data_IF_688843492530
#
_entry.id   IF_688843492530
#
_cell.length_a   1.000
_cell.length_b   1.000
_cell.length_c   1.000
_cell.angle_alpha   90.00
_cell.angle_beta   90.00
_cell.angle_gamma   90.00
#
_symmetry.space_group_name_H-M   'P 1'
#
loop_
_entity.id
_entity.type
_entity.pdbx_description
1 polymer ?
#
# COMPACT_ATOMS: atom_id res chain seq x y z
N UNK A 1 -30.79 -2.97 34.99
CA UNK A 1 -30.58 -2.87 33.71
C UNK A 1 -30.30 -3.88 32.83
N UNK A 2 -31.35 -3.70 31.59
CA UNK A 2 -31.17 -4.82 30.63
C UNK A 2 -32.22 -4.67 29.84
N UNK A 3 -32.66 -3.70 28.87
CA UNK A 3 -33.12 -4.25 27.69
C UNK A 3 -32.61 -3.10 26.77
N UNK A 4 -31.38 -3.39 25.99
CA UNK A 4 -30.79 -3.57 24.89
C UNK A 4 -31.70 -4.25 23.31
N UNK A 5 -32.52 -3.57 22.51
CA UNK A 5 -33.03 -3.96 21.43
C UNK A 5 -31.82 -4.51 20.66
N UNK A 6 -32.41 -5.48 20.37
CA UNK A 6 -31.68 -6.60 19.28
C UNK A 6 -31.16 -6.19 18.54
N UNK A 7 -31.64 -4.78 17.66
CA UNK A 7 -31.27 -4.35 16.57
C UNK A 7 -29.97 -3.03 17.02
N UNK A 8 -29.86 -2.95 18.32
CA UNK A 8 -29.08 -1.87 19.05
C UNK A 8 -27.66 -3.46 19.31
N UNK A 9 -28.07 -4.00 19.69
CA UNK A 9 -27.00 -5.47 19.70
C UNK A 9 -26.15 -5.51 18.47
N UNK A 10 -27.57 -6.23 17.76
CA UNK A 10 -26.44 -5.78 15.92
C UNK A 10 -25.33 -4.88 15.72
N UNK A 11 -26.11 -3.91 15.68
CA UNK A 11 -25.17 -2.18 15.70
C UNK A 11 -24.28 -2.97 16.46
N UNK A 12 -23.68 -2.86 17.81
CA UNK A 12 -22.84 -3.06 18.71
C UNK A 12 -22.18 -4.08 18.09
N UNK A 13 -22.81 -5.42 17.67
CA UNK A 13 -21.64 -6.22 17.31
C UNK A 13 -21.02 -6.47 15.35
N UNK A 14 -21.79 -5.70 14.89
CA UNK A 14 -21.30 -4.98 13.63
C UNK A 14 -20.60 -4.10 14.03
N UNK A 15 -20.83 -3.55 14.42
CA UNK A 15 -19.49 -2.06 15.60
C UNK A 15 -17.92 -2.38 16.39
N UNK A 16 -18.33 -3.36 16.61
CA UNK A 16 -17.18 -4.62 17.04
C UNK A 16 -16.43 -4.67 16.01
N UNK A 17 -17.09 -5.71 15.42
CA UNK A 17 -15.90 -6.13 14.38
C UNK A 17 -15.61 -5.79 13.22
N UNK A 18 -16.43 -4.06 12.88
CA UNK A 18 -15.34 -3.49 12.13
C UNK A 18 -14.69 -2.46 12.60
N UNK A 19 -14.38 -2.08 14.07
CA UNK A 19 -13.89 -1.58 14.76
C UNK A 19 -12.83 -2.51 15.32
N UNK A 20 -12.27 -3.68 15.18
CA UNK A 20 -11.56 -4.66 15.75
C UNK A 20 -10.61 -4.78 13.97
N UNK A 21 -11.53 -4.53 13.18
CA UNK A 21 -11.04 -4.66 11.42
C UNK A 21 -10.42 -4.20 11.47
N UNK A 22 -10.45 -2.60 12.01
CA UNK A 22 -9.41 -1.23 11.21
C UNK A 22 -8.79 -0.87 12.49
N UNK A 23 -7.23 -1.49 12.93
CA UNK A 23 -6.89 -0.87 13.82
C UNK A 23 -6.67 0.70 13.54
N UNK A 24 -6.83 1.46 15.13
CA UNK A 24 -6.73 3.21 14.89
C UNK A 24 -5.23 3.57 14.91
N UNK A 25 -5.26 4.32 14.54
CA UNK A 25 -3.48 4.98 14.65
C UNK A 25 -3.50 6.28 14.65
N UNK A 26 -2.75 7.24 15.68
CA UNK A 26 -2.55 8.40 16.24
C UNK A 26 -0.94 8.96 15.72
N UNK A 27 -0.20 9.08 15.26
CA UNK A 27 0.74 9.98 14.36
C UNK A 27 0.68 11.25 14.49
N UNK A 28 1.22 12.07 14.82
CA UNK A 28 2.14 13.19 14.34
C UNK A 28 2.72 13.26 12.77
N UNK A 29 2.36 13.56 11.62
CA UNK A 29 2.61 13.84 10.22
C UNK A 29 3.71 13.96 9.88
N UNK A 30 5.12 13.78 9.52
CA UNK A 30 6.05 14.52 9.36
C UNK A 30 6.12 15.33 7.83
N UNK A 31 7.42 15.92 7.57
CA UNK A 31 7.63 16.68 6.29
C UNK A 31 7.09 15.50 5.06
N UNK A 32 7.04 16.12 3.96
CA UNK A 32 6.87 15.47 2.90
C UNK A 32 8.26 14.15 2.25
N UNK A 33 7.66 13.33 2.01
CA UNK A 33 8.69 12.20 1.37
C UNK A 33 8.47 11.40 0.39
N UNK A 34 7.28 11.49 -0.29
CA UNK A 34 7.02 11.59 -1.75
C UNK A 34 6.28 12.79 -1.93
N UNK A 35 6.79 13.15 -3.49
CA UNK A 35 6.04 14.69 -3.75
C UNK A 35 5.92 14.44 -5.46
N UNK A 36 4.63 13.78 -6.13
CA UNK A 36 4.51 14.02 -7.39
C UNK A 36 4.25 15.11 -7.78
N UNK A 37 4.11 16.26 -9.06
CA UNK A 37 3.88 16.98 -9.87
C UNK A 37 3.67 17.15 -11.17
N UNK A 38 2.94 17.51 -11.44
CA UNK A 38 2.49 17.45 -13.30
C UNK A 38 2.61 16.35 -13.70
N UNK A 39 2.63 15.26 -13.14
CA UNK A 39 2.69 14.03 -13.50
C UNK A 39 1.79 13.12 -14.84
N UNK A 40 2.06 13.08 -15.95
CA UNK A 40 1.28 12.51 -16.54
C UNK A 40 2.03 11.59 -17.77
N UNK A 41 0.87 10.42 -18.34
CA UNK A 41 1.04 9.60 -19.45
C UNK A 41 -0.58 9.76 -19.96
N UNK A 42 0.18 10.24 -21.54
CA UNK A 42 -0.57 9.68 -22.35
C UNK A 42 -1.76 8.50 -22.58
N UNK A 43 -3.27 9.02 -22.90
CA UNK A 43 -4.24 7.99 -22.82
C UNK A 43 -4.34 7.24 -21.28
N UNK A 44 -4.13 7.98 -20.33
CA UNK A 44 -4.14 7.11 -19.03
C UNK A 44 -4.67 8.62 -17.84
N UNK A 45 -3.35 9.79 -17.93
CA UNK A 45 -3.78 10.57 -16.82
C UNK A 45 -3.11 11.68 -16.87
N UNK A 46 -3.16 12.75 -16.80
CA UNK A 46 -2.75 14.28 -16.98
C UNK A 46 -3.00 15.45 -15.70
N UNK A 47 -1.94 16.02 -15.36
CA UNK A 47 -1.75 16.64 -14.08
C UNK A 47 -1.65 16.65 -13.22
N UNK A 48 -1.54 15.00 -12.51
CA UNK A 48 -1.05 14.24 -11.41
C UNK A 48 -0.23 15.40 -10.25
N UNK A 49 -0.38 15.39 -9.06
CA UNK A 49 0.10 16.29 -8.27
C UNK A 49 -0.69 16.06 -6.84
N UNK A 50 0.67 15.73 -5.87
CA UNK A 50 0.13 15.20 -4.99
C UNK A 50 1.19 14.97 -3.85
N UNK A 51 1.39 14.58 -3.12
CA UNK A 51 2.36 14.25 -1.87
C UNK A 51 1.90 12.93 -1.07
N UNK A 52 2.88 12.59 -0.57
CA UNK A 52 3.06 11.45 1.06
C UNK A 52 3.71 11.75 1.86
N UNK A 53 3.25 12.57 3.44
CA UNK A 53 4.01 12.58 4.58
C UNK A 53 5.09 11.53 5.03
N UNK A 54 6.35 11.37 6.02
CA UNK A 54 6.27 11.06 6.58
C UNK A 54 5.42 10.44 7.98
N UNK A 55 5.19 9.30 7.52
CA UNK A 55 3.74 8.67 8.76
C UNK A 55 2.57 8.88 7.96
N UNK A 56 2.20 8.87 6.73
CA UNK A 56 1.08 9.17 6.46
C UNK A 56 0.87 8.00 5.64
N UNK A 57 -0.19 7.53 5.67
CA UNK A 57 -1.11 6.35 4.90
C UNK A 57 -1.83 7.22 3.88
N UNK A 58 -1.74 7.52 2.87
CA UNK A 58 -2.46 7.82 1.78
C UNK A 58 -3.33 6.84 0.91
N UNK A 59 -4.39 7.01 0.92
CA UNK A 59 -5.77 6.02 -0.12
C UNK A 59 -5.38 6.80 -1.43
N UNK A 60 -5.05 5.91 -2.63
CA UNK A 60 -5.72 6.36 -4.04
C UNK A 60 -6.75 5.22 -4.44
N UNK A 61 -7.86 5.51 -4.84
CA UNK A 61 -8.69 5.27 -5.55
C UNK A 61 -9.54 5.62 -6.76
N UNK A 62 -10.25 4.85 -7.98
CA UNK A 62 -10.76 5.39 -9.21
C UNK A 62 -11.27 4.64 -9.74
N UNK A 63 -12.43 4.42 -10.72
CA UNK A 63 -13.22 3.39 -10.92
C UNK A 63 -11.80 2.61 -12.17
N UNK A 64 -12.36 1.79 -12.93
CA UNK A 64 -11.18 0.73 -13.84
C UNK A 64 -11.24 1.72 -15.22
N UNK A 65 -10.14 2.06 -15.72
CA UNK A 65 -9.66 3.25 -16.43
C UNK A 65 -9.87 4.31 -16.18
N UNK A 66 -9.72 4.86 -14.87
CA UNK A 66 -9.46 6.08 -14.59
C UNK A 66 -8.03 6.92 -14.09
N UNK A 67 -6.88 5.66 -14.06
CA UNK A 67 -5.53 6.10 -14.23
C UNK A 67 -5.11 5.93 -12.73
N UNK A 68 -5.91 5.34 -12.29
CA UNK A 68 -5.06 5.25 -11.00
C UNK A 68 -4.25 3.94 -10.71
N UNK A 69 -4.04 3.00 -11.36
CA UNK A 69 -3.59 1.59 -11.38
C UNK A 69 -1.86 2.06 -12.07
N UNK A 70 -2.22 3.09 -13.57
CA UNK A 70 -1.01 3.68 -14.17
C UNK A 70 -0.29 4.45 -12.95
N UNK A 71 -1.08 5.62 -12.31
CA UNK A 71 -0.31 6.38 -12.00
C UNK A 71 0.89 5.42 -10.41
N UNK A 72 0.17 4.51 -9.76
CA UNK A 72 0.95 3.10 -9.50
C UNK A 72 2.36 2.42 -10.05
N UNK A 73 1.94 2.43 -11.11
CA UNK A 73 2.84 2.00 -11.85
C UNK A 73 4.14 2.86 -12.79
N UNK A 74 4.09 4.04 -13.10
CA UNK A 74 4.56 5.07 -13.08
C UNK A 74 5.58 5.18 -11.56
N UNK A 75 4.93 5.18 -10.74
CA UNK A 75 5.99 5.52 -9.24
C UNK A 75 6.42 4.62 -9.06
N UNK A 76 6.26 2.93 -9.78
CA UNK A 76 7.49 2.20 -9.69
C UNK A 76 8.47 1.70 -10.74
N UNK A 77 8.51 2.81 -12.02
CA UNK A 77 9.06 2.44 -13.16
C UNK A 77 8.43 0.99 -14.29
N UNK A 78 7.24 0.67 -13.67
CA UNK A 78 6.61 -0.22 -14.44
C UNK A 78 6.34 0.43 -15.99
N UNK A 79 5.78 1.38 -16.07
CA UNK A 79 5.73 2.45 -16.53
C UNK A 79 6.22 3.87 -16.80
N UNK A 80 6.53 4.08 -17.99
CA UNK A 80 7.46 5.29 -18.23
C UNK A 80 6.38 6.30 -18.54
N UNK A 81 6.26 7.75 -17.64
CA UNK A 81 5.79 8.83 -17.51
C UNK A 81 5.82 9.62 -18.89
N UNK A 82 5.23 10.38 -19.50
CA UNK A 82 5.63 11.47 -20.68
C UNK A 82 5.94 12.85 -19.98
N UNK A 83 5.84 13.07 -18.38
CA UNK A 83 6.57 14.02 -17.84
C UNK A 83 6.38 14.07 -16.49
N UNK A 84 6.24 15.35 -15.88
CA UNK A 84 6.28 15.75 -14.61
C UNK A 84 6.90 15.26 -13.76
N UNK A 85 6.96 15.46 -12.53
CA UNK A 85 8.67 15.61 -11.86
C UNK A 85 8.03 14.45 -10.43
N UNK A 86 8.74 13.36 -10.02
CA UNK A 86 9.15 12.58 -8.56
C UNK A 86 9.67 12.70 -7.88
N UNK A 87 9.95 13.08 -6.82
CA UNK A 87 10.40 13.58 -5.58
C UNK A 87 10.38 12.88 -4.48
N UNK A 88 11.56 11.68 -4.10
CA UNK A 88 11.81 11.18 -2.85
C UNK A 88 12.81 11.82 -1.90
N UNK A 89 12.19 12.47 -0.55
CA UNK A 89 12.76 13.63 0.15
C UNK A 89 13.71 14.01 -0.59
N UNK A 90 12.76 14.83 -1.36
CA UNK A 90 13.49 16.46 -2.05
C UNK A 90 14.11 16.31 -3.73
N UNK A 91 14.98 14.80 -3.37
CA UNK A 91 15.53 14.29 -4.40
C UNK A 91 14.75 14.29 -5.68
N UNK A 92 14.52 14.73 -6.65
CA UNK A 92 14.25 14.36 -8.23
C UNK A 92 14.77 13.09 -8.43
N UNK A 93 13.83 11.92 -8.58
CA UNK A 93 14.17 10.45 -9.43
C UNK A 93 13.41 10.32 -10.90
N UNK A 94 14.43 9.78 -11.19
CA UNK A 94 13.89 8.95 -12.60
C UNK A 94 13.40 7.30 -12.84
N UNK A 95 12.42 7.70 -12.31
CA UNK A 95 11.62 6.55 -12.28
C UNK A 95 11.65 5.47 -13.76
N UNK A 96 12.77 4.88 -14.36
CA UNK A 96 12.55 3.98 -15.54
C UNK A 96 12.40 2.41 -15.67
N UNK A 97 12.92 2.19 -14.48
CA UNK A 97 12.66 0.85 -14.41
C UNK A 97 12.55 -0.01 -12.76
N UNK A 98 12.22 -0.83 -12.08
CA UNK A 98 11.90 -1.01 -11.31
C UNK A 98 12.86 -1.49 -10.28
N UNK A 99 14.02 -1.53 -10.89
CA UNK A 99 15.22 -1.40 -10.23
C UNK A 99 15.82 -0.46 -9.80
N UNK A 100 15.28 0.83 -10.36
CA UNK A 100 15.76 1.90 -10.16
C UNK A 100 14.88 2.38 -9.07
N UNK A 101 13.54 2.40 -8.67
CA UNK A 101 12.53 2.39 -7.72
C UNK A 101 13.01 1.58 -6.75
N UNK A 102 13.81 0.88 -6.70
CA UNK A 102 13.83 0.12 -4.97
C UNK A 102 14.92 0.65 -4.78
N UNK A 103 16.10 1.22 -5.92
CA UNK A 103 17.45 1.54 -5.00
C UNK A 103 17.09 3.33 -4.81
N UNK A 104 16.49 3.84 -5.04
CA UNK A 104 15.87 5.05 -4.86
C UNK A 104 14.99 5.11 -3.76
N UNK A 105 14.85 4.27 -3.18
CA UNK A 105 14.13 4.01 -1.77
C UNK A 105 12.46 3.53 -1.99
N UNK A 106 11.88 3.04 -3.13
CA UNK A 106 10.61 3.12 -3.33
C UNK A 106 10.33 1.41 -3.24
N UNK A 107 9.43 0.92 -2.14
CA UNK A 107 9.11 -0.53 -2.37
C UNK A 107 7.82 -0.59 -3.13
N UNK A 108 7.32 -1.60 -3.92
CA UNK A 108 5.88 -2.14 -4.57
C UNK A 108 5.31 -3.43 -4.26
N UNK A 109 4.50 -3.37 -3.46
CA UNK A 109 3.77 -4.34 -3.33
C UNK A 109 2.26 -4.69 -4.01
N UNK A 110 2.79 -6.04 -5.59
CA UNK A 110 1.69 -6.01 -6.36
C UNK A 110 0.33 -6.69 -5.99
N UNK A 111 -0.53 -6.36 -6.89
CA UNK A 111 -1.89 -6.79 -6.57
C UNK A 111 -1.96 -8.61 -6.94
N UNK A 112 -1.37 -8.86 -8.05
CA UNK A 112 -0.91 -10.08 -8.85
C UNK A 112 0.04 -10.94 -7.90
N UNK A 113 -0.12 -11.59 -6.62
CA UNK A 113 1.03 -11.50 -5.42
C UNK A 113 1.61 -12.91 -6.23
N UNK A 114 1.20 -13.77 -7.06
CA UNK A 114 1.67 -15.36 -8.25
C UNK A 114 2.21 -14.60 -9.20
N UNK A 115 1.96 -14.16 -9.76
CA UNK A 115 2.74 -13.45 -11.42
C UNK A 115 3.79 -12.54 -10.52
N UNK A 116 3.63 -11.46 -10.23
CA UNK A 116 4.24 -10.20 -9.61
C UNK A 116 4.88 -10.47 -8.01
N UNK A 117 4.57 -11.01 -6.80
CA UNK A 117 4.80 -10.47 -5.70
C UNK A 117 6.02 -11.85 -5.49
N UNK A 118 5.47 -13.07 -6.01
CA UNK A 118 6.87 -14.57 -5.25
C UNK A 118 7.45 -14.67 -6.55
N UNK A 119 8.42 -15.52 -6.40
CA UNK A 119 9.04 -16.24 -7.43
C UNK A 119 8.37 -17.52 -6.79
N UNK A 120 7.72 -18.60 -7.10
CA UNK A 120 7.63 -19.75 -6.96
C UNK A 120 8.43 -20.63 -6.56
N UNK A 121 9.44 -20.87 -8.29
CA UNK A 121 10.97 -22.07 -7.85
C UNK A 121 11.83 -21.28 -7.23
N UNK A 122 12.13 -20.09 -6.30
CA UNK A 122 12.54 -19.73 -5.31
C UNK A 122 12.58 -20.15 -3.73
N UNK A 123 13.24 -20.05 -2.54
CA UNK A 123 13.26 -20.46 -1.49
C UNK A 123 12.48 -19.38 -0.77
N UNK A 124 12.09 -19.32 0.41
CA UNK A 124 11.85 -18.10 1.24
C UNK A 124 12.53 -17.08 1.78
N UNK A 125 13.46 -17.29 2.17
CA UNK A 125 15.19 -16.69 1.74
C UNK A 125 15.58 -16.11 0.65
N UNK A 126 15.23 -16.77 -0.65
CA UNK A 126 15.75 -16.02 -1.90
C UNK A 126 14.88 -14.90 -2.13
N UNK A 127 13.40 -15.32 -1.99
CA UNK A 127 12.12 -14.81 -1.73
C UNK A 127 12.60 -13.28 -1.22
N UNK A 128 12.63 -13.20 0.22
CA UNK A 128 12.39 -12.30 0.84
C UNK A 128 13.68 -11.50 0.72
N UNK A 129 15.13 -12.11 0.48
CA UNK A 129 16.17 -11.38 0.29
C UNK A 129 16.16 -10.83 -1.42
N UNK A 130 15.68 -11.03 -2.01
CA UNK A 130 15.37 -10.94 -3.26
C UNK A 130 16.14 -9.26 -3.92
N UNK A 131 14.87 -8.53 -3.69
CA UNK A 131 14.47 -7.17 -3.66
C UNK A 131 15.56 -6.30 -2.76
N UNK A 132 16.31 -6.63 -1.71
CA UNK A 132 17.30 -6.30 -0.91
C UNK A 132 18.80 -6.60 -0.78
N UNK A 133 18.95 -7.84 -1.64
CA UNK A 133 20.02 -9.14 -1.54
C UNK A 133 21.34 -7.87 -1.71
N UNK A 134 21.15 -6.59 -2.40
CA UNK A 134 22.44 -5.28 -2.43
C UNK A 134 22.85 -5.04 -0.58
N UNK A 135 21.77 -5.14 0.10
CA UNK A 135 22.07 -4.60 1.51
C UNK A 135 22.98 -5.74 2.30
N UNK A 136 22.68 -7.17 2.06
CA UNK A 136 23.56 -8.42 2.17
C UNK A 136 24.86 -8.43 1.47
N UNK A 137 25.17 -7.78 0.77
CA UNK A 137 26.37 -8.17 -0.69
C UNK A 137 27.31 -6.95 -0.26
N UNK A 138 28.81 -7.54 -0.08
CA UNK A 138 29.95 -6.60 -0.69
C UNK A 138 30.79 -6.95 -1.37
N UNK A 139 31.02 -6.42 -2.25
CA UNK A 139 31.78 -6.60 -3.67
C UNK A 139 31.20 -7.64 -4.36
N UNK A 140 29.98 -7.89 -4.89
CA UNK A 140 29.33 -8.84 -5.51
C UNK A 140 29.19 -10.09 -4.46
N UNK A 141 30.04 -10.32 -3.40
CA UNK A 141 29.73 -11.66 -2.38
C UNK A 141 28.69 -10.89 -1.24
N UNK A 142 27.42 -12.12 -1.16
CA UNK A 142 26.20 -12.33 -0.45
C UNK A 142 26.84 -12.67 0.70
N UNK A 143 26.93 -11.76 1.83
CA UNK A 143 27.15 -12.27 3.66
C UNK A 143 25.97 -13.30 3.62
N UNK A 144 25.63 -14.76 3.54
CA UNK A 144 24.77 -15.14 4.45
C UNK A 144 23.81 -15.29 5.36
N UNK A 145 25.22 -14.81 6.59
CA UNK A 145 25.24 -14.71 8.12
C UNK A 145 24.07 -13.47 8.15
N UNK A 146 24.70 -12.52 7.56
CA UNK A 146 23.50 -11.26 7.51
C UNK A 146 22.12 -11.53 6.97
N UNK A 147 22.51 -12.44 5.60
CA UNK A 147 20.98 -12.53 5.19
C UNK A 147 19.87 -13.30 5.60
N UNK A 148 20.31 -14.56 6.37
CA UNK A 148 19.53 -15.03 7.26
C UNK A 148 19.24 -14.61 8.75
N UNK A 149 19.69 -13.98 9.06
CA UNK A 149 20.00 -13.15 10.44
C UNK A 149 18.49 -12.12 10.31
N UNK A 150 18.48 -10.81 9.16
CA UNK A 150 17.35 -10.52 8.16
C UNK A 150 16.55 -11.34 8.14
N UNK A 151 16.19 -12.22 7.18
CA UNK A 151 15.18 -13.12 6.89
C UNK A 151 14.57 -13.73 8.04
N UNK A 152 15.38 -14.50 8.83
CA UNK A 152 14.64 -15.14 10.06
C UNK A 152 13.84 -14.26 11.05
N UNK A 153 14.32 -12.28 11.03
CA UNK A 153 13.49 -11.46 12.00
C UNK A 153 12.35 -11.22 11.25
N UNK A 154 12.06 -11.29 10.06
CA UNK A 154 10.87 -10.80 8.97
C UNK A 154 9.91 -12.27 9.19
N UNK A 155 10.49 -13.27 9.17
CA UNK A 155 9.52 -14.83 9.43
C UNK A 155 9.10 -14.86 10.32
N UNK A 156 10.00 -14.43 11.71
CA UNK A 156 9.04 -14.70 13.32
C UNK A 156 8.13 -13.51 12.89
N UNK A 157 8.46 -11.96 12.39
CA UNK A 157 7.77 -11.05 12.58
C UNK A 157 6.44 -11.10 12.29
N UNK A 158 6.30 -11.61 10.50
CA UNK A 158 5.31 -11.70 9.63
C UNK A 158 4.64 -13.02 9.87
N UNK A 159 4.76 -13.95 11.39
CA UNK A 159 4.38 -15.04 11.24
C UNK A 159 4.22 -15.85 10.15
N UNK A 160 5.25 -15.83 9.42
CA UNK A 160 5.27 -16.75 8.29
C UNK A 160 5.37 -18.81 8.51
N UNK A 161 4.35 -19.35 8.17
CA UNK A 161 4.03 -20.61 8.58
C UNK A 161 5.27 -21.34 7.36
N UNK A 162 6.12 -21.67 7.21
CA UNK A 162 7.21 -22.50 6.63
C UNK A 162 7.87 -23.15 7.63
N UNK A 163 8.19 -24.61 6.75
CA UNK A 163 9.12 -25.72 8.12
C UNK A 163 10.62 -25.08 7.72
N UNK A 164 11.55 -24.71 6.89
CA UNK A 164 12.67 -23.53 7.16
C UNK A 164 12.71 -22.61 6.08
N UNK A 165 13.84 -21.79 6.26
CA UNK A 165 13.72 -20.41 5.01
C UNK A 165 14.41 -20.78 3.61
N UNK A 166 14.60 -22.23 3.57
CA UNK A 166 14.93 -22.66 2.44
C UNK A 166 13.97 -23.18 1.86
N UNK A 167 12.44 -23.44 2.57
CA UNK A 167 11.42 -24.34 1.54
C UNK A 167 11.04 -23.16 0.83
N UNK A 168 10.59 -24.07 -0.54
CA UNK A 168 10.45 -23.44 -1.96
C UNK A 168 9.04 -22.72 -1.20
N UNK A 169 8.60 -21.40 -2.01
CA UNK A 169 7.47 -20.72 -1.52
C UNK A 169 6.30 -21.03 -2.03
N UNK A 170 6.70 -22.39 -3.76
CA UNK A 170 5.05 -22.93 -3.99
C UNK A 170 4.44 -24.15 -2.79
N UNK A 171 5.23 -24.25 -2.14
CA UNK A 171 5.00 -25.49 -0.93
C UNK A 171 4.04 -24.68 -0.11
N UNK A 172 4.10 -23.49 0.03
CA UNK A 172 3.66 -23.08 1.20
C UNK A 172 2.03 -22.49 0.54
N UNK A 173 1.07 -22.32 1.94
CA UNK A 173 -0.12 -21.67 1.43
C UNK A 173 -0.68 -20.39 1.03
N UNK A 174 -1.51 -20.35 0.19
CA UNK A 174 -1.75 -18.87 -0.56
C UNK A 174 -1.40 -17.36 0.48
N UNK A 175 -2.18 -17.87 1.64
CA UNK A 175 -1.87 -16.57 2.76
C UNK A 175 0.07 -16.37 3.35
N UNK A 176 0.51 -17.74 3.25
CA UNK A 176 1.93 -17.76 3.47
C UNK A 176 2.76 -16.58 2.69
N UNK A 177 2.08 -16.96 1.55
CA UNK A 177 3.13 -16.88 0.33
C UNK A 177 2.86 -15.21 0.16
N UNK A 178 1.62 -14.52 0.39
CA UNK A 178 1.62 -12.72 0.71
C UNK A 178 2.14 -12.27 1.93
N UNK A 179 2.46 -13.37 3.15
CA UNK A 179 3.77 -13.04 4.15
C UNK A 179 4.39 -12.77 3.14
N UNK A 180 4.97 -13.73 2.69
CA UNK A 180 6.51 -13.73 1.80
C UNK A 180 6.71 -12.70 0.91
N UNK A 181 5.71 -12.12 0.31
CA UNK A 181 5.71 -10.98 -0.92
C UNK A 181 5.67 -9.63 -0.35
N UNK A 182 5.32 -9.85 0.76
CA UNK A 182 4.95 -8.43 2.12
C UNK A 182 6.49 -8.73 1.95
N UNK A 183 6.99 -9.73 2.92
CA UNK A 183 8.41 -9.62 3.76
C UNK A 183 9.61 -9.23 2.61
N UNK A 184 9.27 -9.30 1.61
CA UNK A 184 10.25 -9.14 0.64
C UNK A 184 10.54 -7.36 0.15
N UNK A 185 9.05 -6.81 0.40
CA UNK A 185 9.31 -5.31 0.18
C UNK A 185 9.55 -4.74 1.77
N UNK A 186 9.65 -5.11 2.97
CA UNK A 186 9.67 -4.80 4.26
C UNK A 186 11.64 -4.65 4.18
N UNK A 187 11.56 -6.07 3.38
CA UNK A 187 13.36 -6.41 3.86
C UNK A 187 14.11 -4.80 2.84
N UNK A 188 13.36 -4.19 1.94
CA UNK A 188 14.03 -3.13 1.47
C UNK A 188 14.54 -1.79 2.55
N UNK A 189 13.27 -1.85 3.43
CA UNK A 189 13.42 -0.46 4.53
C UNK A 189 13.44 0.51 3.42
N UNK A 190 12.44 0.21 2.49
CA UNK A 190 11.90 1.79 1.89
C UNK A 190 11.53 2.87 2.62
N UNK A 191 11.84 4.04 1.98
CA UNK A 191 11.16 5.24 2.53
C UNK A 191 9.93 5.44 2.11
N UNK A 192 9.37 5.15 0.82
CA UNK A 192 8.25 5.03 0.06
C UNK A 192 7.75 3.52 0.07
N UNK A 193 6.46 3.21 0.45
CA UNK A 193 5.60 2.05 -0.08
C UNK A 193 4.61 2.38 -1.05
N UNK A 194 4.64 1.63 -1.78
CA UNK A 194 3.16 1.78 -2.36
C UNK A 194 2.73 0.35 -3.10
N UNK A 195 1.04 0.04 -2.29
CA UNK A 195 0.56 -1.25 -1.96
C UNK A 195 -0.41 -1.15 -2.99
N UNK A 196 -0.40 -2.25 -4.01
CA UNK A 196 -1.20 -2.44 -4.64
C UNK A 196 -2.54 -3.29 -4.72
N UNK A 197 -3.30 -3.02 -4.40
CA UNK A 197 -4.87 -4.10 -3.91
C UNK A 197 -4.21 -5.04 -2.97
N UNK A 198 -3.60 -4.76 -1.49
CA UNK A 198 -2.86 -5.88 -0.48
C UNK A 198 -3.81 -6.36 0.21
N UNK A 199 -5.07 -6.03 -0.01
CA UNK A 199 -6.03 -7.82 0.98
C UNK A 199 -6.74 -8.03 -0.56
N UNK A 200 -6.85 -8.12 -1.75
CA UNK A 200 -7.20 -8.96 -2.74
C UNK A 200 -6.96 -10.29 -2.47
N UNK A 201 -7.85 -10.88 -2.26
CA UNK A 201 -8.57 -13.13 -2.22
C UNK A 201 -7.44 -13.15 -0.74
N UNK A 202 -7.28 -12.00 0.15
CA UNK A 202 -6.41 -12.96 1.21
C UNK A 202 -8.36 -12.79 2.64
N UNK A 203 -8.41 -13.59 3.31
CA UNK A 203 -9.09 -13.70 4.20
C UNK A 203 -8.89 -12.61 5.08
N UNK A 204 -10.19 -12.31 5.96
CA UNK A 204 -10.20 -11.53 6.96
C UNK A 204 -9.39 -11.56 8.10
N UNK A 205 -9.55 -12.40 8.87
CA UNK A 205 -7.72 -12.63 9.32
C UNK A 205 -6.66 -11.65 8.92
N UNK A 206 -6.11 -12.15 8.05
CA UNK A 206 -5.29 -11.72 7.05
C UNK A 206 -5.32 -10.67 6.75
N UNK A 207 -6.42 -9.90 6.55
CA UNK A 207 -6.51 -7.89 6.26
C UNK A 207 -6.38 -7.14 7.76
N UNK A 208 -6.55 -7.90 8.67
CA UNK A 208 -6.50 -7.05 10.08
C UNK A 208 -4.76 -7.33 10.68
N UNK A 209 -4.06 -8.61 9.95
CA UNK A 209 -2.46 -8.56 9.85
C UNK A 209 -2.08 -7.76 9.04
N UNK A 210 -2.19 -7.20 7.71
CA UNK A 210 -2.03 -6.51 6.66
C UNK A 210 -2.07 -4.97 7.50
N UNK A 211 -2.92 -4.49 8.28
CA UNK A 211 -3.50 -2.97 8.64
C UNK A 211 -2.28 -2.87 9.89
N UNK A 212 -2.22 -3.72 10.40
CA UNK A 212 -1.26 -3.71 11.69
C UNK A 212 -0.15 -3.04 10.88
N UNK A 213 0.66 -4.00 9.74
CA UNK A 213 1.77 -4.09 9.76
C UNK A 213 1.89 -2.47 9.02
N UNK A 214 1.01 -2.11 8.42
CA UNK A 214 0.77 -0.82 7.89
C UNK A 214 0.97 0.37 8.70
N UNK A 215 -0.10 0.06 9.81
CA UNK A 215 -0.02 1.39 11.20
C UNK A 215 1.61 1.51 11.64
N UNK A 216 2.19 -0.12 11.86
CA UNK A 216 3.36 -0.24 12.33
C UNK A 216 4.77 0.91 11.42
N UNK A 217 4.01 0.02 9.85
CA UNK A 217 5.47 0.93 9.07
C UNK A 217 5.49 2.67 9.14
N UNK A 218 4.27 3.03 8.92
CA UNK A 218 4.28 4.58 8.98
C UNK A 218 3.72 5.02 10.36
N UNK A 219 4.06 4.30 11.73
CA UNK A 219 4.74 4.60 12.88
C UNK A 219 5.77 4.78 13.13
N UNK A 220 6.86 4.13 12.05
CA UNK A 220 7.91 4.34 12.07
C UNK A 220 8.35 5.19 11.39
N UNK A 221 7.31 6.42 10.20
CA UNK A 221 7.84 7.34 9.47
C UNK A 221 7.69 6.92 8.02
N UNK A 222 7.45 5.44 7.93
CA UNK A 222 7.36 5.38 6.17
C UNK A 222 6.52 6.08 5.71
N UNK A 223 6.26 7.21 4.61
CA UNK A 223 5.32 7.33 3.61
C UNK A 223 4.53 5.70 2.73
N UNK A 224 3.43 5.43 2.40
CA UNK A 224 2.30 4.89 2.24
C UNK A 224 1.74 5.26 1.36
N UNK A 225 1.52 4.70 -0.40
CA UNK A 225 0.56 4.96 -0.92
C UNK A 225 -0.48 3.41 -1.09
N UNK A 226 -1.55 3.71 -0.55
CA UNK A 226 -2.41 2.60 -0.53
C UNK A 226 -3.59 3.11 -2.10
N UNK A 227 -3.47 2.17 -3.15
CA UNK A 227 -4.10 1.81 -3.80
C UNK A 227 -5.15 0.59 -3.45
N UNK A 228 -6.60 0.78 -3.68
CA UNK A 228 -7.67 0.00 -3.51
C UNK A 228 -9.08 -0.03 -4.52
N UNK A 229 -9.57 -0.57 -4.56
CA UNK A 229 -11.02 -0.34 -4.93
C UNK A 229 -12.28 -0.85 -3.77
N UNK A 230 -11.76 -1.58 -2.66
CA UNK A 230 -11.92 -1.52 -1.33
C UNK A 230 -12.60 0.05 -0.47
N UNK A 231 -13.58 0.68 -0.62
CA UNK A 231 -13.77 1.94 -0.25
C UNK A 231 -13.76 2.04 1.24
N UNK A 232 -14.13 0.57 1.88
CA UNK A 232 -14.56 0.49 3.52
C UNK A 232 -12.74 0.65 4.17
N UNK A 233 -11.90 -0.32 3.30
CA UNK A 233 -10.69 -0.33 3.69
C UNK A 233 -9.69 0.99 3.74
N UNK A 234 -9.94 1.79 3.14
CA UNK A 234 -8.97 3.36 2.40
C UNK A 234 -10.07 3.94 3.69
N UNK A 235 -11.44 4.18 3.59
CA UNK A 235 -11.62 4.76 4.74
C UNK A 235 -11.58 4.10 6.08
N UNK A 236 -11.27 3.31 6.49
CA UNK A 236 -10.79 2.23 7.92
C UNK A 236 -9.38 2.72 8.10
N UNK A 237 -8.51 2.33 7.53
CA UNK A 237 -6.88 2.21 7.15
C UNK A 237 -6.43 4.14 7.00
N UNK A 238 -6.62 5.16 5.89
CA UNK A 238 -5.79 5.95 5.22
C UNK A 238 -5.98 7.20 6.30
N UNK A 239 -5.24 7.87 6.18
CA UNK A 239 -5.22 9.27 7.18
C UNK A 239 -6.21 10.43 5.97
N UNK A 240 -5.80 9.81 4.57
CA UNK A 240 -6.58 10.55 3.38
C UNK A 240 -6.53 10.11 2.36
N UNK A 241 -7.79 9.86 1.83
CA UNK A 241 -8.36 9.52 0.24
C UNK A 241 -8.02 10.10 -0.83
N UNK A 242 -7.12 9.78 -2.18
CA UNK A 242 -7.51 10.69 -3.41
C UNK A 242 -7.69 10.14 -4.19
N UNK A 243 -8.51 10.79 -5.09
CA UNK A 243 -9.86 10.16 -5.79
C UNK A 243 -9.28 10.16 -7.22
N UNK A 244 -8.99 9.61 -8.04
CA UNK A 244 -8.75 9.87 -9.40
C UNK A 244 -10.45 9.63 -10.41
N UNK A 245 -10.31 10.42 -10.96
CA UNK A 245 -11.39 10.67 -12.43
C UNK A 245 -11.15 10.81 -13.38
N UNK A 246 -11.01 10.05 -14.47
CA UNK A 246 -10.81 10.01 -15.73
C UNK A 246 -9.95 11.12 -16.13
N UNK A 247 -8.25 9.98 -15.66
CA UNK A 247 -7.02 10.43 -15.69
C UNK A 247 -6.53 11.79 -15.30
N UNK A 248 -7.52 12.36 -13.66
CA UNK A 248 -7.28 13.55 -12.74
C UNK A 248 -7.67 13.46 -11.64
N UNK A 249 -6.89 13.96 -10.57
CA UNK A 249 -7.33 14.12 -9.18
C UNK A 249 -8.78 14.84 -9.17
N UNK A 250 -9.78 13.97 -8.97
CA UNK A 250 -10.98 15.03 -8.83
C UNK A 250 -11.35 15.29 -7.07
N UNK A 251 -10.60 14.81 -6.28
CA UNK A 251 -10.55 15.17 -5.18
C UNK A 251 -9.37 14.87 -3.97
N UNK A 252 -9.06 15.07 -3.06
CA UNK A 252 -8.46 14.73 -1.53
C UNK A 252 -9.71 14.82 -0.40
N UNK A 253 -9.61 13.31 0.20
CA UNK A 253 -10.76 13.64 1.33
C UNK A 253 -10.20 12.91 2.57
N UNK A 254 -10.39 13.55 3.97
CA UNK A 254 -9.77 13.64 4.74
C UNK A 254 -10.83 13.86 5.80
N UNK A 255 -10.79 13.08 7.45
CA UNK A 255 -11.68 13.14 8.29
C UNK A 255 -13.27 12.84 7.80
N UNK A 256 -14.07 13.90 8.62
CA UNK A 256 -15.57 13.19 7.95
C UNK A 256 -16.00 13.52 6.61
N UNK A 257 -15.26 13.63 5.78
CA UNK A 257 -15.45 13.94 4.95
C UNK A 257 -14.91 12.51 3.41
N UNK A 258 -14.26 11.98 4.51
CA UNK A 258 -13.29 10.42 4.14
C UNK A 258 -14.41 9.49 3.95
N UNK A 259 -15.51 9.29 3.68
CA UNK A 259 -16.44 8.04 3.33
C UNK A 259 -17.10 7.67 2.15
N UNK A 260 -17.23 6.52 2.42
CA UNK A 260 -17.84 5.74 1.08
C UNK A 260 -18.32 6.00 0.07
N UNK A 261 -19.55 6.85 0.48
CA UNK A 261 -20.33 7.90 -0.27
C UNK A 261 -20.45 8.77 -1.12
N UNK A 262 -18.89 9.50 -0.35
CA UNK A 262 -18.15 10.72 -0.72
C UNK A 262 -17.51 10.37 -2.12
N UNK A 263 -16.41 9.58 -1.38
CA UNK A 263 -15.79 8.26 -2.58
C UNK A 263 -16.18 7.92 -4.00
N UNK A 264 -17.10 7.28 -3.69
CA UNK A 264 -17.97 6.89 -4.84
C UNK A 264 -18.58 7.90 -5.89
N UNK A 265 -19.29 9.07 -4.92
CA UNK A 265 -19.54 10.27 -5.77
C UNK A 265 -18.73 10.97 -6.50
N UNK A 266 -17.15 10.91 -6.37
CA UNK A 266 -16.17 11.48 -6.65
C UNK A 266 -15.31 11.08 -7.84
N UNK A 267 -15.62 9.38 -7.52
CA UNK A 267 -14.72 8.24 -8.61
C UNK A 267 -16.02 8.27 -9.80
N UNK A 268 -17.40 8.49 -9.54
CA UNK A 268 -18.13 8.11 -10.84
C UNK A 268 -18.59 10.01 -11.49
N UNK A 269 -17.96 10.85 -10.97
CA UNK A 269 -18.07 11.88 -11.38
C UNK A 269 -19.41 13.03 -11.10
N UNK A 270 -19.99 12.18 -10.03
CA UNK A 270 -21.50 12.87 -9.01
C UNK A 270 -20.50 13.68 -8.35
N UNK A 271 -21.41 14.78 -8.18
CA UNK A 271 -21.21 15.62 -7.56
C UNK A 271 -21.96 15.25 -6.03
N UNK A 272 -21.19 15.24 -4.92
CA UNK A 272 -21.92 15.46 -3.47
C UNK A 272 -22.76 16.26 -3.40
N UNK A 273 -24.40 16.53 -2.89
CA UNK A 273 -24.85 17.57 -2.69
C UNK A 273 -24.61 17.57 -1.36
N UNK A 274 -23.27 17.92 -0.84
CA UNK A 274 -22.91 17.97 0.73
C UNK A 274 -23.03 19.61 0.02
N UNK A 275 -23.25 20.52 -1.10
CA UNK A 275 -23.91 22.20 -0.56
C UNK A 275 -25.21 22.30 -0.94
N UNK A 276 -25.71 22.56 0.69
CA UNK A 276 -26.86 23.64 0.78
C UNK A 276 -28.27 23.09 0.06
N UNK A 277 -29.41 23.11 1.39
CA UNK A 277 -30.35 23.57 1.64
C UNK A 277 -30.25 25.03 1.15
N UNK A 278 -31.19 25.20 0.18
CA UNK A 278 -31.71 27.11 -0.16
C UNK A 278 -32.06 26.77 -1.46
N UNK A 279 -33.23 26.94 -2.18
CA UNK A 279 -34.03 27.45 -3.00
C UNK A 279 -35.44 27.10 -2.59
#
# INVERSE_FOLDING_TARGET
>A
PRQTPIDEIIAMMIARDVGEMFPKRSVELGAPVLEVSNLRLGGSFENIGFNVRAGEIVGLTGLLGSGAKEIVQCLFGLKTADGGQIKVEGRELSLSTPVKAVRDGIAMLPEDRRAHGVALGLSVRENISLASLRRYSRSGMVSRGAENQAVDGLIKELSIKTPHRDALVRELSGGNQQKVAIAKWLSCQSRVYVLDEPTVAVDVGAKVEIYNLLNRLAGEGAAILLLSSDLLELVGVCDRVLVVYRGRLAGSFSGPAMNSDALLAASSGARSNADGVAA
#
